data_IF_405426862442
#
_entry.id   IF_405426862442
#
_cell.length_a   1.000
_cell.length_b   1.000
_cell.length_c   1.000
_cell.angle_alpha   90.00
_cell.angle_beta   90.00
_cell.angle_gamma   90.00
#
_symmetry.space_group_name_H-M   'P 1'
#
loop_
_entity.id
_entity.type
_entity.pdbx_description
1 polymer ?
#
# COMPACT_ATOMS: atom_id res chain seq x y z
N UNK A 1 -1.16 -26.75 9.13
CA UNK A 1 -1.22 -28.04 7.52
C UNK A 1 -1.56 -26.65 6.63
N UNK A 2 -1.22 -26.38 5.06
CA UNK A 2 -1.19 -25.22 4.48
C UNK A 2 -2.79 -25.43 3.99
N UNK A 3 -4.00 -24.56 4.30
CA UNK A 3 -5.14 -24.75 3.38
C UNK A 3 -4.86 -24.65 1.67
N UNK A 4 -4.52 -25.88 0.92
CA UNK A 4 -4.58 -26.11 -0.40
C UNK A 4 -5.60 -25.81 -1.43
N UNK A 5 -6.84 -25.39 -0.74
CA UNK A 5 -8.03 -25.28 -0.99
C UNK A 5 -8.17 -23.90 -2.27
N UNK A 6 -7.17 -23.15 -1.41
CA UNK A 6 -7.32 -21.57 -2.54
C UNK A 6 -6.51 -21.58 -3.96
N UNK A 7 -5.71 -23.00 -4.04
CA UNK A 7 -5.46 -22.85 -5.53
C UNK A 7 -6.21 -23.75 -6.05
N UNK A 8 -7.64 -24.42 -5.78
CA UNK A 8 -9.15 -24.59 -6.82
C UNK A 8 -10.44 -23.54 -6.28
N UNK A 9 -10.57 -22.72 -4.85
CA UNK A 9 -11.54 -21.95 -5.19
C UNK A 9 -11.13 -20.43 -5.69
N UNK A 10 -11.84 -20.11 -6.32
CA UNK A 10 -11.96 -18.74 -6.72
C UNK A 10 -12.60 -17.54 -5.78
N UNK A 11 -12.47 -16.66 -5.38
CA UNK A 11 -13.31 -15.82 -5.00
C UNK A 11 -13.82 -14.79 -5.96
N UNK A 12 -14.90 -15.06 -5.94
CA UNK A 12 -15.55 -13.67 -7.17
C UNK A 12 -17.24 -13.16 -6.86
N UNK A 13 -17.20 -11.52 -7.06
CA UNK A 13 -18.35 -10.72 -7.33
C UNK A 13 -19.26 -11.27 -7.96
N UNK A 14 -20.44 -12.06 -6.76
CA UNK A 14 -21.15 -12.31 -7.90
C UNK A 14 -22.31 -10.89 -8.09
N UNK A 15 -23.49 -12.00 -8.94
CA UNK A 15 -24.33 -10.77 -9.20
C UNK A 15 -25.32 -9.97 -8.72
N UNK A 16 -25.03 -10.03 -7.27
CA UNK A 16 -26.14 -9.52 -6.24
C UNK A 16 -24.50 -8.33 -5.19
N UNK A 17 -23.62 -8.23 -5.87
CA UNK A 17 -22.70 -7.55 -5.88
C UNK A 17 -21.91 -8.34 -4.21
N UNK A 18 -21.96 -9.41 -3.89
CA UNK A 18 -21.52 -10.23 -3.33
C UNK A 18 -20.15 -11.22 -3.36
N UNK A 19 -19.31 -11.22 -2.58
CA UNK A 19 -18.29 -12.48 -2.97
C UNK A 19 -18.79 -13.41 -2.46
N UNK A 20 -18.56 -14.53 -3.58
CA UNK A 20 -18.66 -15.61 -3.32
C UNK A 20 -17.36 -16.46 -3.41
N UNK A 21 -17.40 -17.71 -2.59
CA UNK A 21 -16.32 -18.43 -3.35
C UNK A 21 -16.94 -19.81 -4.17
N UNK A 22 -16.41 -19.85 -5.24
CA UNK A 22 -16.59 -21.26 -6.04
C UNK A 22 -15.59 -22.09 -6.51
N UNK A 23 -15.83 -23.32 -6.64
CA UNK A 23 -14.95 -24.38 -6.94
C UNK A 23 -14.96 -24.64 -7.96
N UNK A 24 -13.26 -24.47 -8.61
CA UNK A 24 -13.10 -24.71 -9.88
C UNK A 24 -12.75 -26.33 -9.95
N UNK A 25 -13.18 -27.50 -10.37
CA UNK A 25 -13.30 -28.86 -10.22
C UNK A 25 -12.20 -29.59 -11.23
N UNK A 26 -12.16 -28.27 -12.09
CA UNK A 26 -10.60 -29.19 -13.21
C UNK A 26 -9.28 -28.97 -12.77
N UNK A 27 -9.40 -27.31 -12.13
CA UNK A 27 -8.20 -26.42 -11.25
C UNK A 27 -7.68 -27.72 -9.97
N UNK A 28 -8.35 -28.37 -9.78
CA UNK A 28 -8.64 -29.43 -8.30
C UNK A 28 -8.06 -30.24 -9.00
N UNK A 29 -8.39 -31.25 -9.78
CA UNK A 29 -7.94 -31.79 -10.60
C UNK A 29 -6.86 -31.86 -11.10
N UNK A 30 -6.25 -30.36 -11.82
CA UNK A 30 -5.25 -30.50 -12.20
C UNK A 30 -3.82 -30.28 -11.03
N UNK A 31 -4.47 -29.52 -9.88
CA UNK A 31 -3.78 -29.30 -9.14
C UNK A 31 -3.21 -30.55 -8.02
N UNK A 32 -4.06 -31.75 -7.78
CA UNK A 32 -3.81 -32.66 -7.53
C UNK A 32 -2.59 -33.63 -8.54
N UNK A 33 -2.98 -33.86 -9.93
CA UNK A 33 -2.09 -34.57 -10.41
C UNK A 33 -0.38 -33.91 -10.43
N UNK A 34 -0.58 -32.61 -10.66
CA UNK A 34 0.70 -31.66 -10.62
C UNK A 34 1.66 -31.64 -9.59
N UNK A 35 1.20 -31.56 -8.54
CA UNK A 35 1.58 -30.88 -7.26
C UNK A 35 1.12 -31.38 -5.64
N UNK A 36 0.84 -33.03 -5.36
CA UNK A 36 0.47 -33.97 -4.75
C UNK A 36 1.95 -34.05 -3.99
N UNK A 37 3.56 -33.78 -4.09
CA UNK A 37 4.35 -33.65 -3.26
C UNK A 37 4.49 -32.36 -2.83
N UNK A 38 3.86 -31.14 -2.81
CA UNK A 38 4.92 -29.82 -2.50
C UNK A 38 4.05 -29.58 -1.04
N UNK A 39 5.40 -29.13 -0.05
CA UNK A 39 4.38 -29.15 1.06
C UNK A 39 4.50 -27.00 1.42
N UNK A 40 5.37 -26.61 0.44
CA UNK A 40 5.40 -24.86 0.74
C UNK A 40 4.27 -24.17 -0.27
N UNK A 41 4.04 -23.09 -0.22
CA UNK A 41 3.36 -22.17 -0.71
C UNK A 41 3.97 -21.32 -1.75
N UNK A 42 5.84 -21.53 -1.45
CA UNK A 42 6.68 -20.90 -2.12
C UNK A 42 7.09 -22.07 -3.50
N UNK A 43 7.01 -23.13 -3.42
CA UNK A 43 7.14 -24.25 -4.33
C UNK A 43 6.12 -24.18 -5.45
N UNK A 44 4.83 -24.73 -4.36
CA UNK A 44 3.54 -24.25 -5.46
C UNK A 44 3.57 -23.04 -6.29
N UNK A 45 3.89 -22.33 -5.84
CA UNK A 45 3.45 -20.87 -6.82
C UNK A 45 4.59 -21.30 -8.10
N UNK A 46 6.11 -21.09 -7.36
CA UNK A 46 6.85 -21.37 -8.40
C UNK A 46 6.50 -22.43 -9.53
N UNK A 47 6.62 -23.68 -9.49
CA UNK A 47 5.96 -24.82 -10.15
C UNK A 47 4.84 -24.33 -11.06
N UNK A 48 3.73 -23.37 -10.50
CA UNK A 48 2.35 -23.35 -11.31
C UNK A 48 2.53 -22.02 -12.14
N UNK A 49 3.86 -21.27 -11.71
CA UNK A 49 4.23 -20.11 -12.86
C UNK A 49 5.41 -20.90 -13.84
N UNK A 50 5.91 -21.69 -13.26
CA UNK A 50 6.30 -22.73 -14.46
C UNK A 50 5.91 -23.04 -15.69
N UNK A 51 4.53 -24.18 -14.72
CA UNK A 51 3.83 -24.74 -15.83
C UNK A 51 2.94 -23.22 -16.92
N UNK A 52 2.62 -22.34 -15.74
CA UNK A 52 1.59 -21.25 -16.56
C UNK A 52 2.96 -20.56 -18.30
N UNK A 53 4.27 -20.25 -17.86
CA UNK A 53 4.97 -19.71 -18.77
C UNK A 53 5.81 -20.92 -19.85
N UNK A 54 5.61 -22.17 -19.71
CA UNK A 54 5.73 -23.33 -20.51
C UNK A 54 5.11 -23.46 -21.81
N UNK A 55 3.93 -23.63 -21.39
CA UNK A 55 2.59 -24.43 -22.46
C UNK A 55 1.15 -23.94 -22.51
N UNK A 56 1.47 -22.54 -22.33
CA UNK A 56 0.14 -22.00 -21.70
C UNK A 56 -1.13 -22.59 -21.25
N UNK A 57 -1.15 -23.14 -20.32
CA UNK A 57 -1.66 -24.02 -19.74
C UNK A 57 -3.03 -23.30 -18.69
N UNK A 58 -4.09 -23.30 -19.46
CA UNK A 58 -5.37 -22.25 -18.90
C UNK A 58 -5.39 -22.94 -17.29
N UNK A 59 -5.26 -24.12 -16.58
CA UNK A 59 -5.14 -24.64 -15.83
C UNK A 59 -4.51 -24.07 -14.64
N UNK A 60 -3.50 -23.85 -14.86
CA UNK A 60 -1.82 -22.97 -14.09
C UNK A 60 -2.24 -22.15 -14.05
N UNK A 61 -2.85 -21.13 -15.24
CA UNK A 61 -3.48 -19.89 -14.72
C UNK A 61 -4.76 -19.84 -13.88
N UNK A 62 -5.36 -20.61 -14.09
CA UNK A 62 -6.71 -20.68 -13.45
C UNK A 62 -6.27 -21.04 -11.62
N UNK A 63 -5.56 -21.79 -11.01
CA UNK A 63 -4.83 -22.33 -10.02
C UNK A 63 -4.14 -21.02 -9.57
N UNK A 64 -3.49 -20.35 -10.19
CA UNK A 64 -2.73 -18.75 -9.88
C UNK A 64 -3.78 -17.92 -10.01
N UNK A 65 -5.53 -17.86 -10.67
CA UNK A 65 -5.89 -16.83 -10.29
C UNK A 65 -6.88 -16.76 -8.93
N UNK A 66 -6.83 -18.26 -8.62
CA UNK A 66 -7.66 -18.61 -7.80
C UNK A 66 -6.87 -18.29 -6.13
N UNK A 67 -5.48 -18.57 -6.02
CA UNK A 67 -4.71 -18.14 -5.37
C UNK A 67 -4.54 -16.59 -4.80
N UNK A 68 -4.28 -15.78 -5.78
CA UNK A 68 -4.28 -14.39 -6.15
C UNK A 68 -5.97 -13.80 -5.59
N UNK A 69 -7.08 -14.15 -5.93
CA UNK A 69 -8.19 -14.10 -5.45
C UNK A 69 -8.57 -14.01 -3.86
N UNK A 70 -7.69 -15.38 -3.34
CA UNK A 70 -7.76 -15.23 -1.74
C UNK A 70 -6.67 -14.40 -1.03
N UNK A 71 -5.57 -13.67 -2.18
CA UNK A 71 -5.14 -13.19 -1.37
C UNK A 71 -5.10 -11.78 -1.72
N UNK A 72 -5.78 -11.11 -3.06
CA UNK A 72 -7.45 -10.04 -2.58
C UNK A 72 -8.22 -10.00 -1.48
N UNK A 73 -9.09 -10.68 -1.07
CA UNK A 73 -9.65 -11.12 -0.56
C UNK A 73 -8.92 -10.65 1.18
N UNK A 74 -8.03 -11.44 1.44
CA UNK A 74 -6.94 -11.13 2.63
C UNK A 74 -6.46 -9.66 2.70
N UNK A 75 -6.15 -9.18 1.67
CA UNK A 75 -5.54 -7.97 1.75
C UNK A 75 -6.67 -6.59 2.17
N UNK A 76 -7.83 -6.79 1.32
CA UNK A 76 -9.01 -5.97 1.82
C UNK A 76 -9.84 -6.57 3.31
N UNK A 77 -9.92 -7.18 3.58
CA UNK A 77 -9.98 -7.72 5.19
C UNK A 77 -9.06 -7.22 5.53
N UNK A 78 -7.77 -7.09 5.85
CA UNK A 78 -6.62 -6.15 6.51
C UNK A 78 -6.63 -4.99 6.07
N UNK A 79 -7.16 -4.22 5.65
CA UNK A 79 -7.71 -2.74 4.72
C UNK A 79 -8.62 -2.15 5.66
N UNK A 80 -9.83 -2.93 5.77
CA UNK A 80 -11.51 -3.02 6.64
C UNK A 80 -10.67 -3.04 7.84
N UNK A 81 -10.42 -3.94 8.36
CA UNK A 81 -9.77 -4.25 10.13
C UNK A 81 -8.93 -3.12 10.18
N UNK A 82 -8.22 -2.32 9.81
CA UNK A 82 -7.50 -1.18 10.26
C UNK A 82 -7.96 -0.33 10.18
N UNK A 83 -9.13 0.26 9.01
CA UNK A 83 -9.79 1.73 8.87
C UNK A 83 -11.04 1.76 8.89
N UNK A 84 -11.80 0.34 8.34
CA UNK A 84 -13.14 0.49 7.90
C UNK A 84 -14.16 0.76 9.05
N UNK A 85 -13.95 0.57 10.70
CA UNK A 85 -14.51 1.36 11.94
C UNK A 85 -14.13 2.51 12.03
N UNK A 86 -13.71 2.86 11.75
CA UNK A 86 -13.36 4.30 11.50
C UNK A 86 -13.62 5.45 10.56
N UNK A 87 -13.22 4.91 9.28
CA UNK A 87 -14.03 5.54 8.39
C UNK A 87 -15.26 4.99 7.18
N UNK A 88 -16.12 4.53 7.96
CA UNK A 88 -17.20 4.08 7.83
C UNK A 88 -17.25 3.40 6.65
N UNK A 89 -16.46 2.25 6.20
CA UNK A 89 -16.58 1.49 5.23
C UNK A 89 -16.33 -0.12 5.57
N UNK A 90 -16.89 -0.89 4.39
CA UNK A 90 -16.84 -2.68 4.93
C UNK A 90 -15.77 -3.35 4.14
N UNK A 91 -15.14 -4.22 4.96
CA UNK A 91 -14.58 -4.87 3.50
C UNK A 91 -15.03 -5.49 2.53
N UNK A 92 -16.25 -5.78 2.40
CA UNK A 92 -16.85 -5.79 0.66
C UNK A 92 -17.19 -4.77 0.15
N UNK A 93 -17.16 -3.65 0.26
CA UNK A 93 -17.04 -2.09 -0.19
C UNK A 93 -16.01 -2.65 -1.08
N UNK A 94 -14.56 -2.75 -0.51
CA UNK A 94 -13.28 -3.12 -1.02
C UNK A 94 -13.27 -3.90 -2.17
N UNK A 95 -14.05 -5.34 -1.49
CA UNK A 95 -13.80 -6.50 -2.77
C UNK A 95 -14.40 -6.37 -4.49
N UNK A 96 -15.79 -5.48 -4.13
CA UNK A 96 -16.22 -5.10 -5.07
C UNK A 96 -14.88 -4.37 -6.19
N UNK A 97 -14.04 -3.77 -5.58
CA UNK A 97 -13.48 -2.87 -6.57
C UNK A 97 -12.08 -3.54 -6.97
N UNK A 98 -11.62 -4.94 -6.23
CA UNK A 98 -10.87 -5.64 -6.38
C UNK A 98 -10.71 -7.31 -7.21
N UNK A 99 -11.78 -7.77 -6.49
CA UNK A 99 -12.73 -9.06 -7.04
C UNK A 99 -12.86 -8.92 -8.79
N UNK A 100 -12.91 -10.04 -9.51
CA UNK A 100 -13.13 -10.18 -11.18
C UNK A 100 -15.03 -10.07 -10.72
N UNK A 101 -16.32 -9.44 -11.38
CA UNK A 101 -17.46 -10.35 -11.31
C UNK A 101 -17.82 -10.98 -11.89
N UNK A 102 -18.33 -11.58 -11.87
CA UNK A 102 -19.37 -12.92 -12.79
C UNK A 102 -19.74 -12.28 -13.64
N UNK A 103 -18.86 -12.59 -14.71
CA UNK A 103 -19.61 -11.81 -15.82
C UNK A 103 -21.04 -12.55 -16.57
N UNK A 104 -21.91 -11.40 -16.88
CA UNK A 104 -22.60 -11.98 -18.07
C UNK A 104 -21.96 -12.04 -19.36
N UNK A 105 -22.15 -13.58 -20.44
CA UNK A 105 -21.65 -13.59 -21.42
C UNK A 105 -22.26 -12.27 -22.67
N UNK A 106 -20.86 -11.23 -22.90
CA UNK A 106 -21.35 -10.27 -23.66
C UNK A 106 -20.62 -9.09 -23.84
N UNK A 107 -20.44 -8.75 -22.25
CA UNK A 107 -19.57 -7.26 -22.06
C UNK A 107 -18.34 -7.58 -21.18
N UNK A 108 -17.28 -6.97 -21.56
CA UNK A 108 -15.55 -6.34 -21.16
C UNK A 108 -14.83 -6.85 -21.79
N UNK A 109 -14.80 -6.32 -23.30
CA UNK A 109 -13.38 -6.50 -23.74
C UNK A 109 -12.00 -5.37 -24.04
N UNK A 110 -12.40 -4.33 -22.95
CA UNK A 110 -11.65 -3.40 -22.96
C UNK A 110 -10.42 -2.62 -21.86
N UNK A 111 -9.95 -3.78 -20.68
CA UNK A 111 -9.61 -3.57 -19.59
C UNK A 111 -9.31 -4.91 -18.77
N UNK A 112 -7.68 -5.13 -18.64
CA UNK A 112 -6.80 -6.54 -18.33
C UNK A 112 -7.74 -6.23 -16.62
N UNK A 113 -8.08 -7.32 -16.16
CA UNK A 113 -8.62 -7.84 -14.92
C UNK A 113 -7.08 -7.83 -14.13
N UNK A 114 -7.69 -6.88 -12.66
CA UNK A 114 -6.03 -6.87 -11.57
C UNK A 114 -5.65 -8.66 -11.30
N UNK A 115 -6.14 -9.31 -11.22
CA UNK A 115 -6.17 -10.89 -11.61
C UNK A 115 -4.63 -10.79 -12.50
N UNK A 116 -5.46 -10.56 -13.42
CA UNK A 116 -4.19 -10.73 -15.19
C UNK A 116 -3.45 -9.85 -15.05
N UNK A 117 -3.54 -8.52 -14.63
CA UNK A 117 -2.35 -8.06 -14.13
C UNK A 117 -1.38 -8.02 -13.04
N UNK A 118 -1.61 -8.92 -12.09
CA UNK A 118 -1.14 -9.49 -11.00
C UNK A 118 -0.05 -10.57 -11.79
N UNK A 119 -0.58 -11.51 -12.29
CA UNK A 119 0.25 -12.49 -13.41
C UNK A 119 0.74 -11.99 -14.36
N UNK A 120 0.61 -10.89 -15.11
CA UNK A 120 1.68 -10.70 -15.95
C UNK A 120 2.96 -10.08 -15.64
N UNK A 121 2.48 -9.55 -14.27
CA UNK A 121 3.81 -8.48 -14.02
C UNK A 121 4.61 -9.03 -12.58
N UNK A 122 3.93 -10.22 -12.03
CA UNK A 122 4.82 -11.11 -11.19
C UNK A 122 6.21 -11.41 -11.53
N UNK A 123 7.27 -11.75 -10.71
CA UNK A 123 8.16 -12.33 -10.79
C UNK A 123 8.56 -12.93 -9.74
N UNK A 124 9.09 -14.52 -9.79
CA UNK A 124 8.73 -15.33 -8.23
C UNK A 124 10.07 -15.69 -8.07
N UNK A 125 11.18 -14.72 -8.70
CA UNK A 125 12.83 -14.48 -8.11
C UNK A 125 12.43 -13.36 -7.03
N UNK A 126 12.05 -12.25 -7.69
CA UNK A 126 11.68 -10.81 -7.08
C UNK A 126 11.06 -10.70 -5.67
N UNK A 127 9.72 -11.48 -5.77
CA UNK A 127 8.83 -11.95 -4.64
C UNK A 127 7.95 -12.40 -4.33
N UNK A 128 7.47 -12.58 -3.24
CA UNK A 128 6.19 -13.77 -3.61
C UNK A 128 5.17 -13.20 -3.77
N UNK A 129 3.66 -14.05 -4.43
CA UNK A 129 2.60 -14.05 -5.17
C UNK A 129 1.60 -12.80 -3.85
N UNK A 130 1.69 -13.24 -2.90
CA UNK A 130 0.99 -12.68 -1.71
C UNK A 130 1.53 -11.45 -1.59
N UNK A 131 2.85 -11.00 -1.39
CA UNK A 131 3.23 -9.39 -1.03
C UNK A 131 3.04 -8.78 -2.69
N UNK A 132 3.23 -9.42 -3.67
CA UNK A 132 3.10 -8.76 -5.46
C UNK A 132 1.55 -7.91 -5.10
N UNK A 133 0.51 -9.10 -4.71
CA UNK A 133 -0.84 -8.87 -5.11
C UNK A 133 -0.91 -7.92 -3.88
N UNK A 134 -0.81 -8.01 -3.04
CA UNK A 134 -0.76 -6.75 -1.89
C UNK A 134 -0.26 -5.42 -2.41
N UNK A 135 0.87 -5.49 -3.30
CA UNK A 135 1.83 -3.63 -3.94
C UNK A 135 0.70 -3.57 -4.67
N UNK A 136 0.26 -4.42 -5.76
CA UNK A 136 -0.86 -4.23 -6.54
C UNK A 136 -2.13 -3.40 -6.40
N UNK A 137 -2.64 -4.26 -5.08
CA UNK A 137 -3.67 -3.76 -4.52
C UNK A 137 -4.20 -2.20 -4.18
N UNK A 138 -3.09 -1.86 -3.26
CA UNK A 138 -2.75 -1.05 -2.62
C UNK A 138 -2.58 0.26 -3.80
N UNK A 139 -2.25 -0.17 -4.79
CA UNK A 139 -1.65 0.71 -5.90
C UNK A 139 -2.50 1.04 -6.86
N UNK A 140 -3.79 -0.16 -6.99
CA UNK A 140 -4.75 0.13 -8.06
C UNK A 140 -5.38 1.23 -7.53
N UNK A 141 -6.00 2.23 -8.99
CA UNK A 141 -6.45 3.54 -8.77
C UNK A 141 -8.48 3.68 -8.13
N UNK A 142 -8.70 2.41 -8.81
CA UNK A 142 -10.28 2.67 -7.82
C UNK A 142 -10.22 2.43 -6.39
N UNK A 143 -8.93 1.59 -5.89
CA UNK A 143 -8.96 1.26 -4.69
C UNK A 143 -8.42 2.30 -3.26
N UNK A 144 -7.53 3.08 -4.59
CA UNK A 144 -6.42 4.37 -3.88
C UNK A 144 -7.75 5.61 -4.20
N UNK A 145 -8.66 5.85 -4.68
CA UNK A 145 -9.82 6.93 -4.96
C UNK A 145 -11.02 6.47 -3.82
N UNK A 146 -11.38 5.08 -3.69
CA UNK A 146 -12.56 5.02 -2.36
C UNK A 146 -11.70 5.01 -1.31
N UNK A 147 -10.32 4.86 -1.06
CA UNK A 147 -9.91 4.83 0.08
C UNK A 147 -9.77 6.57 0.15
N UNK A 148 -9.17 7.57 -0.49
CA UNK A 148 -9.20 8.89 -0.44
C UNK A 148 -10.86 8.93 -0.12
N UNK A 149 -12.07 8.78 -0.70
CA UNK A 149 -13.45 9.21 -0.58
C UNK A 149 -13.97 9.06 0.75
N UNK A 150 -13.33 7.92 1.46
CA UNK A 150 -13.25 7.49 3.10
C UNK A 150 -12.27 7.77 3.83
N UNK A 151 -12.08 9.36 3.14
CA UNK A 151 -10.81 9.70 4.63
C UNK A 151 -9.39 9.61 4.76
N UNK A 152 -9.04 8.41 3.81
CA UNK A 152 -7.64 7.82 3.94
C UNK A 152 -6.54 8.29 2.83
N UNK A 153 -5.58 9.07 3.33
CA UNK A 153 -4.74 9.32 2.17
C UNK A 153 -3.70 8.58 1.90
N UNK A 154 -3.18 7.48 1.12
CA UNK A 154 -1.79 6.56 1.20
C UNK A 154 -0.84 7.22 1.41
N UNK A 155 -0.57 8.37 1.87
CA UNK A 155 0.42 9.59 2.05
C UNK A 155 1.19 9.63 3.30
N UNK A 156 1.93 9.49 3.83
CA UNK A 156 2.36 9.78 5.42
C UNK A 156 2.56 11.24 5.30
N UNK A 157 2.41 11.84 6.68
CA UNK A 157 2.58 13.21 6.73
C UNK A 157 4.18 13.20 6.02
N UNK A 158 5.16 12.61 6.30
CA UNK A 158 6.56 12.75 5.98
C UNK A 158 6.74 12.63 4.70
N UNK A 159 6.06 11.94 4.11
CA UNK A 159 5.79 11.62 2.32
C UNK A 159 5.50 13.28 1.67
N UNK A 160 4.65 13.91 1.95
CA UNK A 160 3.36 14.52 2.30
C UNK A 160 4.61 16.18 1.71
N UNK A 161 5.44 16.09 3.38
CA UNK A 161 6.55 17.07 3.45
C UNK A 161 7.27 17.04 2.37
N UNK A 162 8.05 15.76 2.40
CA UNK A 162 9.16 15.45 1.16
C UNK A 162 8.54 15.99 0.17
N UNK A 163 7.28 15.48 -0.35
CA UNK A 163 6.85 16.13 -2.26
C UNK A 163 6.79 17.59 -1.65
N UNK A 164 6.44 18.15 -0.92
CA UNK A 164 5.95 19.87 -0.62
C UNK A 164 7.19 20.54 -1.11
N UNK A 165 7.12 21.72 -2.19
CA UNK A 165 7.91 22.31 -2.57
C UNK A 165 7.80 23.53 -1.63
N UNK A 166 9.12 24.89 -1.49
CA UNK A 166 9.01 25.84 -0.51
C UNK A 166 8.15 26.89 -1.19
N UNK A 167 7.64 27.42 -2.75
CA UNK A 167 6.93 27.74 -3.75
C UNK A 167 5.50 27.79 -3.08
N UNK A 168 4.95 26.36 -3.15
CA UNK A 168 3.81 25.64 -3.44
C UNK A 168 3.29 25.99 -1.60
N UNK A 169 4.41 25.62 -0.74
CA UNK A 169 4.07 25.89 0.88
C UNK A 169 3.90 27.25 0.88
N UNK A 170 4.40 27.85 0.80
CA UNK A 170 3.97 29.75 0.75
C UNK A 170 2.78 29.77 0.25
N UNK A 171 1.87 29.65 -1.24
CA UNK A 171 0.97 29.66 -1.75
C UNK A 171 -0.06 28.90 -0.12
N UNK A 172 -0.40 27.51 0.13
CA UNK A 172 -0.92 27.00 0.97
C UNK A 172 -0.56 27.68 2.11
N UNK A 173 0.21 28.33 3.07
CA UNK A 173 -0.22 28.76 4.08
C UNK A 173 -0.42 30.26 4.13
N UNK A 174 0.11 30.42 3.28
CA UNK A 174 -0.50 32.55 3.46
C UNK A 174 -1.06 32.65 2.22
N UNK A 175 -1.73 32.37 1.13
CA UNK A 175 -2.89 32.57 0.24
C UNK A 175 -4.51 31.78 0.86
N UNK A 176 -4.05 30.41 0.88
CA UNK A 176 -5.15 29.34 1.66
C UNK A 176 -5.30 29.55 3.15
N UNK A 177 -4.82 29.25 3.77
CA UNK A 177 -4.91 29.67 5.68
C UNK A 177 -4.29 30.43 6.15
N UNK A 178 -4.27 31.68 5.13
CA UNK A 178 -4.16 33.41 5.63
C UNK A 178 -2.85 33.46 6.74
N UNK A 179 -2.17 32.56 7.02
CA UNK A 179 -1.04 32.88 8.08
C UNK A 179 -0.27 33.80 7.89
N UNK A 180 -0.29 34.30 9.23
CA UNK A 180 0.89 35.46 9.02
C UNK A 180 2.16 35.43 8.29
N UNK A 181 2.70 36.74 7.97
CA UNK A 181 4.23 36.40 7.05
C UNK A 181 5.34 36.01 8.42
N UNK A 182 5.48 35.96 9.38
CA UNK A 182 5.97 35.58 10.48
C UNK A 182 5.75 33.72 10.94
N UNK A 183 4.53 33.47 11.20
CA UNK A 183 4.23 31.86 10.75
C UNK A 183 4.65 31.38 9.82
N UNK A 184 4.26 31.56 8.83
CA UNK A 184 5.11 31.17 7.44
C UNK A 184 6.29 30.77 7.04
N UNK A 185 6.89 32.47 7.41
CA UNK A 185 8.41 31.73 7.88
C UNK A 185 9.06 31.02 8.99
N UNK A 186 8.03 30.83 9.63
CA UNK A 186 8.49 29.28 10.73
C UNK A 186 8.32 28.02 9.91
N UNK A 187 6.77 28.54 9.61
CA UNK A 187 7.20 26.95 8.90
C UNK A 187 7.43 26.79 7.64
N UNK A 188 8.54 27.18 6.96
CA UNK A 188 9.77 27.35 6.27
C UNK A 188 11.07 26.96 6.85
N UNK A 189 11.30 27.27 7.66
CA UNK A 189 12.05 27.21 8.26
C UNK A 189 12.48 25.45 9.45
N UNK A 190 11.00 25.36 9.36
CA UNK A 190 10.73 23.52 9.72
C UNK A 190 11.02 22.95 8.81
N UNK A 191 10.41 23.07 7.62
CA UNK A 191 10.08 22.38 6.37
C UNK A 191 11.66 21.84 5.83
N UNK A 192 12.51 22.57 5.72
CA UNK A 192 13.80 22.98 5.63
C UNK A 192 14.76 22.36 6.77
N UNK A 193 14.47 22.40 7.89
CA UNK A 193 14.87 21.71 9.11
C UNK A 193 15.13 20.18 8.58
N UNK A 194 13.19 19.68 8.40
CA UNK A 194 13.03 18.54 8.26
C UNK A 194 13.77 17.83 6.85
N UNK A 195 13.80 18.43 6.16
CA UNK A 195 14.27 17.95 4.61
C UNK A 195 15.60 18.05 5.11
N UNK A 196 16.70 18.76 5.85
CA UNK A 196 18.09 18.84 5.87
C UNK A 196 18.50 17.49 6.92
N UNK A 197 17.40 17.08 7.98
CA UNK A 197 17.88 16.04 8.91
C UNK A 197 17.10 15.09 8.29
N UNK A 198 16.10 14.66 8.36
CA UNK A 198 15.39 13.49 8.18
C UNK A 198 15.19 12.96 7.19
N UNK A 199 15.17 14.00 5.56
CA UNK A 199 15.80 12.90 4.34
C UNK A 199 16.53 12.67 4.35
N UNK A 200 17.81 12.83 4.62
CA UNK A 200 19.57 13.26 4.34
C UNK A 200 19.36 11.17 5.02
N UNK A 201 19.02 10.94 6.13
CA UNK A 201 19.29 10.07 6.92
C UNK A 201 18.31 8.93 6.51
N UNK A 202 17.10 9.00 6.13
CA UNK A 202 16.39 8.24 5.50
C UNK A 202 16.57 7.46 4.28
N UNK A 203 17.07 8.61 3.31
CA UNK A 203 18.53 8.21 2.08
C UNK A 203 19.01 7.42 2.68
N UNK A 204 20.00 7.69 3.64
CA UNK A 204 21.16 6.89 3.78
C UNK A 204 20.98 5.48 3.90
N UNK A 205 20.30 5.45 5.03
CA UNK A 205 19.30 4.00 5.77
C UNK A 205 19.06 3.17 4.35
N UNK A 206 18.51 3.76 3.38
CA UNK A 206 17.59 3.36 2.26
C UNK A 206 18.70 2.92 1.37
N UNK A 207 19.81 3.70 1.48
CA UNK A 207 20.87 2.86 0.80
C UNK A 207 21.31 1.85 1.05
N UNK A 208 22.00 1.88 2.44
CA UNK A 208 22.50 0.92 3.21
C UNK A 208 21.35 -0.66 3.01
N UNK A 209 19.89 -0.35 3.06
CA UNK A 209 19.31 -1.10 3.17
C UNK A 209 19.27 -1.97 1.46
N UNK A 210 19.36 -1.59 0.86
CA UNK A 210 18.79 -1.42 -0.75
C UNK A 210 20.71 -2.53 -1.08
N UNK A 211 22.01 -1.78 -0.70
CA UNK A 211 22.85 -2.28 -0.64
C UNK A 211 23.21 -4.10 -0.24
N UNK A 212 22.49 -4.24 0.71
CA UNK A 212 22.44 -5.29 1.56
C UNK A 212 21.37 -5.99 0.98
N UNK A 213 20.36 -5.78 0.09
CA UNK A 213 19.08 -6.34 -0.57
C UNK A 213 20.37 -6.89 -1.56
N UNK A 214 20.57 -5.88 -2.34
CA UNK A 214 20.97 -6.13 -3.63
C UNK A 214 22.47 -7.62 -3.19
N UNK A 215 22.95 -7.45 -1.99
CA UNK A 215 23.68 -9.01 -2.15
C UNK A 215 23.12 -10.04 -1.68
N UNK A 216 21.88 -9.91 -1.36
CA UNK A 216 20.98 -11.08 -1.40
C UNK A 216 20.61 -11.31 -2.31
N UNK A 217 20.66 -10.71 -3.31
CA UNK A 217 19.97 -11.35 -4.48
C UNK A 217 18.64 -11.00 -4.85
N UNK A 218 18.24 -9.60 -3.35
CA UNK A 218 17.05 -9.25 -3.77
C UNK A 218 16.24 -8.01 -4.50
N UNK A 219 15.41 -7.85 -5.03
CA UNK A 219 15.04 -6.72 -5.92
C UNK A 219 15.10 -5.23 -4.18
N UNK A 220 15.25 -3.80 -5.00
CA UNK A 220 14.93 -2.89 -4.35
C UNK A 220 14.11 -2.46 -3.69
N UNK A 221 14.36 -1.91 -2.32
CA UNK A 221 12.55 -1.42 -1.93
C UNK A 221 12.73 -0.10 -1.68
N UNK A 222 11.43 0.38 -1.91
CA UNK A 222 10.86 1.46 -1.49
C UNK A 222 10.36 1.63 0.12
N UNK A 223 11.27 1.29 1.08
CA UNK A 223 10.74 1.74 2.22
C UNK A 223 10.01 2.71 2.73
N UNK A 224 8.63 2.86 3.16
CA UNK A 224 7.76 3.39 4.02
C UNK A 224 8.81 4.79 4.81
N UNK A 225 8.11 6.06 4.23
CA UNK A 225 8.78 7.44 5.14
C UNK A 225 8.15 6.87 6.95
N UNK A 226 8.94 6.70 7.99
CA UNK A 226 8.75 6.34 9.54
C UNK A 226 8.73 7.40 9.90
N UNK A 227 7.98 7.65 11.16
CA UNK A 227 7.82 8.86 12.27
C UNK A 227 9.66 9.32 12.33
N UNK A 228 9.31 10.72 12.32
CA UNK A 228 10.78 10.97 13.05
C UNK A 228 11.09 10.27 14.43
N UNK A 229 12.44 9.98 14.56
CA UNK A 229 13.19 9.71 15.83
C UNK A 229 13.22 10.95 16.56
N UNK A 230 13.10 10.58 18.15
CA UNK A 230 13.58 11.69 18.57
C UNK A 230 15.30 12.27 18.41
N UNK A 231 15.74 11.40 18.40
CA UNK A 231 17.14 11.81 18.01
C UNK A 231 17.36 13.11 16.92
N UNK A 232 15.84 12.35 16.03
CA UNK A 232 16.01 13.50 14.53
C UNK A 232 15.85 14.96 14.83
N UNK A 233 14.50 14.34 15.31
CA UNK A 233 13.57 15.50 16.37
C UNK A 233 14.48 16.81 17.00
N UNK A 234 15.15 16.29 18.07
CA UNK A 234 16.23 17.04 18.26
C UNK A 234 17.22 17.93 17.24
N UNK A 235 18.19 16.74 17.01
CA UNK A 235 18.58 17.54 15.30
C UNK A 235 17.57 18.81 14.68
N UNK A 236 16.77 18.43 14.34
CA UNK A 236 15.65 19.41 13.75
C UNK A 236 15.57 21.06 14.92
N UNK A 237 15.54 20.60 15.98
CA UNK A 237 15.27 21.87 16.66
C UNK A 237 16.47 22.62 17.00
N UNK A 238 17.64 21.81 16.76
CA UNK A 238 19.15 22.64 16.82
C UNK A 238 19.01 23.80 15.46
N UNK A 239 18.33 23.25 14.77
CA UNK A 239 18.45 23.91 13.55
C UNK A 239 17.46 25.08 13.85
N UNK A 240 16.55 25.50 14.17
CA UNK A 240 14.97 26.33 14.19
C UNK A 240 15.57 27.69 15.70
N UNK A 241 15.19 28.57 15.06
CA UNK A 241 15.88 30.03 15.72
C UNK A 241 15.25 30.08 16.88
N UNK A 242 14.30 29.30 17.21
CA UNK A 242 13.62 29.21 18.56
C UNK A 242 13.73 27.78 19.05
N UNK A 243 14.01 27.64 20.36
CA UNK A 243 13.91 26.31 21.15
C UNK A 243 13.11 25.74 21.37
N UNK A 244 13.09 24.42 20.43
CA UNK A 244 11.75 23.95 20.76
C UNK A 244 12.21 22.57 21.31
N UNK A 245 10.91 22.12 22.22
CA UNK A 245 10.97 20.49 22.54
C UNK A 245 11.01 19.29 21.17
N UNK A 246 11.68 18.08 21.23
CA UNK A 246 11.37 16.98 19.83
C UNK A 246 9.96 16.97 19.53
N UNK A 247 9.04 17.44 20.79
CA UNK A 247 7.94 16.83 20.80
C UNK A 247 6.82 18.51 20.18
N UNK A 248 7.41 19.11 20.34
CA UNK A 248 7.16 20.88 19.94
C UNK A 248 7.29 20.51 18.41
N UNK A 249 8.13 20.13 17.41
CA UNK A 249 8.79 20.30 16.69
C UNK A 249 7.99 19.13 15.79
N UNK A 250 7.75 17.72 16.53
CA UNK A 250 6.81 16.94 15.98
C UNK A 250 5.35 16.83 15.77
N UNK A 251 4.85 18.09 16.63
CA UNK A 251 3.47 18.70 16.56
C UNK A 251 3.16 19.68 15.27
N UNK A 252 4.50 20.62 15.27
CA UNK A 252 3.99 21.20 14.41
C UNK A 252 4.59 21.00 12.91
N UNK A 253 5.31 19.92 13.28
CA UNK A 253 5.18 19.04 11.37
C UNK A 253 4.08 18.16 11.15
N UNK A 254 3.13 17.70 12.14
CA UNK A 254 1.99 17.09 11.88
C UNK A 254 0.84 18.52 11.58
N UNK A 255 1.39 19.42 11.80
CA UNK A 255 -0.04 20.46 11.76
C UNK A 255 0.49 21.15 10.28
N UNK A 256 1.87 20.95 9.93
CA UNK A 256 2.55 21.46 8.53
C UNK A 256 1.46 20.62 7.46
N UNK A 257 1.96 19.21 8.40
CA UNK A 257 1.08 17.85 6.79
C UNK A 257 -0.42 18.22 7.32
N UNK A 258 -1.41 18.62 8.22
CA UNK A 258 -2.36 19.16 8.02
C UNK A 258 -2.66 20.33 7.03
N UNK A 259 -1.99 21.31 7.33
CA UNK A 259 -2.41 22.30 6.18
C UNK A 259 -2.64 22.21 4.52
N UNK A 260 -1.44 21.10 4.40
CA UNK A 260 -1.34 20.70 2.96
C UNK A 260 -2.48 19.98 2.77
N UNK A 261 -3.08 18.74 3.46
CA UNK A 261 -3.75 18.04 3.23
C UNK A 261 -5.34 18.87 2.89
N UNK A 262 -5.50 19.64 3.82
CA UNK A 262 -6.44 20.49 4.25
C UNK A 262 -6.92 21.17 2.64
N UNK A 263 -5.72 21.72 1.93
CA UNK A 263 -5.13 22.90 0.65
C UNK A 263 -5.63 21.46 -0.39
N UNK A 264 -5.05 20.32 -0.41
CA UNK A 264 -5.27 19.57 -1.36
C UNK A 264 -6.49 18.90 -1.33
N UNK A 265 -7.33 18.48 0.07
CA UNK A 265 -8.82 18.37 -0.22
C UNK A 265 -10.22 19.39 -0.92
N UNK A 266 -9.19 20.43 -0.70
CA UNK A 266 -10.16 21.36 -0.95
C UNK A 266 -10.00 21.45 -2.67
N UNK A 267 -8.92 21.11 -3.06
CA UNK A 267 -8.55 21.25 -4.67
C UNK A 267 -9.40 20.07 -5.48
N UNK A 268 -9.75 19.20 -4.29
CA UNK A 268 -9.87 17.31 -5.00
C UNK A 268 -11.55 17.96 -4.64
N UNK A 269 -12.40 18.56 -4.32
CA UNK A 269 -13.72 19.02 -3.89
C UNK A 269 -14.04 18.79 -2.67
N UNK A 270 -12.98 18.74 -1.50
CA UNK A 270 -14.28 18.50 0.10
C UNK A 270 -13.90 17.36 0.26
N UNK A 271 -13.59 16.14 0.04
CA UNK A 271 -13.48 15.01 1.03
C UNK A 271 -11.81 15.34 2.04
N UNK A 272 -12.32 15.06 3.72
CA UNK A 272 -11.37 15.40 4.41
C UNK A 272 -10.68 14.13 4.33
N UNK A 273 -8.93 14.14 4.66
CA UNK A 273 -8.28 13.17 4.40
C UNK A 273 -7.26 12.59 5.40
N UNK A 274 -7.00 11.48 5.89
CA UNK A 274 -5.68 11.10 7.05
C UNK A 274 -5.00 10.49 6.67
N UNK A 275 -3.49 10.19 6.62
CA UNK A 275 -2.89 9.40 6.10
C UNK A 275 -2.70 8.13 6.89
N UNK A 276 -2.35 7.10 6.16
CA UNK A 276 -1.67 5.50 6.73
C UNK A 276 0.20 5.98 7.03
N UNK A 277 -0.37 6.37 8.61
CA UNK A 277 0.97 6.78 9.24
C UNK A 277 1.28 5.49 10.15
N UNK A 278 0.45 5.32 10.90
CA UNK A 278 0.26 4.19 12.22
C UNK A 278 0.23 2.41 11.64
N UNK A 279 1.79 2.29 11.25
CA UNK A 279 2.08 0.48 11.99
C UNK A 279 2.12 0.84 13.30
N UNK A 280 1.08 0.00 14.52
CA UNK A 280 1.55 -0.32 15.48
C UNK A 280 2.26 -1.48 15.37
N UNK A 281 3.53 -1.19 15.42
CA UNK A 281 4.82 -1.89 15.38
C UNK A 281 4.19 -2.95 16.68
N UNK A 282 3.51 -4.15 16.83
CA UNK A 282 3.29 -5.13 17.56
C UNK A 282 5.43 -5.92 17.04
N UNK A 283 6.24 -4.99 18.52
CA UNK A 283 7.52 -5.49 18.96
C UNK A 283 7.29 -6.68 19.53
N UNK A 284 7.66 -8.00 19.12
CA UNK A 284 7.47 -9.06 20.28
C UNK A 284 8.83 -8.59 21.53
N UNK A 285 7.91 -8.61 22.49
CA UNK A 285 8.87 -8.45 24.12
C UNK A 285 10.07 -9.28 23.68
N UNK A 286 11.19 -8.80 24.12
CA UNK A 286 12.45 -9.59 24.24
C UNK A 286 11.67 -10.47 25.41
N UNK A 287 12.68 -12.12 24.99
CA UNK A 287 12.55 -12.78 25.82
C UNK A 287 13.03 -12.63 27.29
#
# INVERSE_FOLDING_TARGET
MNDTSKYWKLNQINTLGRCQTSENQDAREFFNQQLSDVDTDKEIVRQLWQLYQGEDSPLAEACLGCVISHHMKTVCYQIAEQYGEKHDFTQEELLILVLEHQSFPGNREKEISLTRRILQTFDPEKSSLSAWTKKLIKTAKEVKRFLLEHGIEQISDWRLLKETNERRLQHILADYHRLSKAEVKQFLKLIASYQTVYLAQVQANREQINQRRKQEGRGHTTAPYLDPTTKQLQAMAQLLPRQLTPEEVLGQLKDLAGFIREFKQHQARGIATQALGRRETILPAPV
#
